data_IF_738365125100
#
_entry.id   IF_738365125100
#
_cell.length_a   1.000
_cell.length_b   1.000
_cell.length_c   1.000
_cell.angle_alpha   90.00
_cell.angle_beta   90.00
_cell.angle_gamma   90.00
#
_symmetry.space_group_name_H-M   'P 1'
#
loop_
_entity.id
_entity.type
_entity.pdbx_description
1 polymer ?
#
# COMPACT_ATOMS: atom_id res chain seq x y z
N UNK A 1 8.82 4.73 10.65
CA UNK A 1 9.52 3.95 8.96
C UNK A 1 9.05 5.30 8.13
N UNK A 2 9.42 5.34 6.83
CA UNK A 2 8.38 5.53 5.53
C UNK A 2 7.28 5.17 5.17
N UNK A 3 6.36 6.02 5.31
CA UNK A 3 5.19 5.99 4.24
C UNK A 3 4.96 5.56 2.85
N UNK A 4 4.89 4.49 1.87
CA UNK A 4 4.42 3.84 0.77
C UNK A 4 2.72 4.16 0.59
N UNK A 5 3.02 5.41 -0.40
CA UNK A 5 1.10 5.71 -1.37
C UNK A 5 0.89 4.48 -2.40
N UNK A 6 0.41 3.34 -2.11
CA UNK A 6 0.64 2.02 -3.37
C UNK A 6 -0.54 2.68 -4.59
N UNK A 7 0.31 2.85 -5.63
CA UNK A 7 -0.69 3.51 -6.53
C UNK A 7 -1.21 4.69 -6.54
N UNK A 8 -0.61 5.52 -6.68
CA UNK A 8 -0.72 7.13 -6.13
C UNK A 8 -1.71 7.93 -7.10
N UNK A 9 -2.03 7.77 -8.29
CA UNK A 9 -2.41 8.26 -9.35
C UNK A 9 -2.55 9.67 -9.25
N UNK A 10 -3.70 10.25 -8.60
CA UNK A 10 -3.58 12.04 -8.38
C UNK A 10 -2.75 12.36 -7.20
N UNK A 11 -2.68 11.64 -6.63
CA UNK A 11 -1.52 12.13 -5.66
C UNK A 11 -2.29 12.27 -4.26
N UNK A 12 -3.70 11.14 -4.23
CA UNK A 12 -4.20 11.04 -2.83
C UNK A 12 -3.89 9.98 -2.32
N UNK A 13 -3.90 9.58 -1.10
CA UNK A 13 -3.79 10.28 0.17
C UNK A 13 -2.04 10.97 0.24
N UNK A 14 -1.59 10.80 -0.55
CA UNK A 14 0.07 10.27 -0.44
C UNK A 14 0.50 11.92 0.04
N UNK A 15 0.07 12.82 -0.90
CA UNK A 15 0.34 14.14 -1.16
C UNK A 15 -0.04 15.01 -0.10
N UNK A 16 -1.44 14.67 0.48
CA UNK A 16 -1.83 15.41 1.84
C UNK A 16 -1.45 14.99 3.18
N UNK A 17 -0.70 13.61 2.94
CA UNK A 17 0.13 12.99 3.86
C UNK A 17 1.48 13.78 4.20
N UNK A 18 2.22 14.05 2.71
CA UNK A 18 3.13 14.72 3.03
C UNK A 18 3.30 15.86 3.97
N UNK A 19 1.98 16.64 3.62
CA UNK A 19 2.10 18.06 4.02
C UNK A 19 1.56 18.56 5.27
N UNK A 20 1.21 17.33 5.69
CA UNK A 20 0.49 16.98 7.10
C UNK A 20 1.38 16.48 7.93
N UNK A 21 2.49 15.76 7.23
CA UNK A 21 3.70 14.77 8.27
C UNK A 21 5.02 15.20 7.27
N UNK A 22 5.31 16.19 7.82
CA UNK A 22 6.78 17.01 7.25
C UNK A 22 8.12 16.54 7.46
N UNK A 23 7.67 15.94 8.56
CA UNK A 23 9.11 14.96 8.88
C UNK A 23 9.53 13.49 8.82
N UNK A 24 8.29 13.35 8.07
CA UNK A 24 8.43 11.70 7.28
C UNK A 24 8.23 11.51 5.60
N UNK A 25 9.40 10.50 5.32
CA UNK A 25 9.36 10.69 4.13
C UNK A 25 8.10 9.59 3.70
N UNK A 26 7.38 9.68 2.34
CA UNK A 26 6.70 9.55 2.04
C UNK A 26 6.53 9.19 0.38
N UNK A 27 6.50 8.11 -0.08
CA UNK A 27 6.92 7.48 -1.36
C UNK A 27 5.79 7.28 -1.92
N UNK A 28 5.44 7.79 -3.04
CA UNK A 28 4.51 7.77 -4.53
C UNK A 28 5.13 6.61 -4.69
N UNK A 29 4.09 5.38 -4.89
CA UNK A 29 4.78 4.17 -5.95
C UNK A 29 3.73 4.05 -6.93
N UNK A 30 3.72 4.51 -8.05
CA UNK A 30 3.11 4.74 -9.07
C UNK A 30 3.57 4.23 -10.59
N UNK A 31 2.97 2.95 -11.05
CA UNK A 31 3.49 2.06 -12.10
C UNK A 31 2.95 2.60 -13.26
N UNK A 32 2.04 3.70 -13.44
CA UNK A 32 2.15 4.46 -15.00
C UNK A 32 3.36 5.73 -15.28
N UNK A 33 4.30 5.65 -15.89
CA UNK A 33 4.91 6.67 -16.14
C UNK A 33 4.69 8.52 -16.22
N UNK A 34 3.97 8.41 -16.97
CA UNK A 34 2.93 9.68 -17.34
C UNK A 34 2.32 10.18 -15.85
N UNK A 35 1.75 9.77 -14.73
CA UNK A 35 1.25 9.83 -13.91
C UNK A 35 2.02 10.31 -12.40
N UNK A 36 3.45 9.44 -12.88
CA UNK A 36 4.71 9.89 -11.94
C UNK A 36 5.33 10.99 -12.78
N UNK A 37 5.05 11.76 -13.61
CA UNK A 37 5.47 12.61 -14.22
C UNK A 37 4.72 14.13 -13.39
N UNK A 38 3.08 13.69 -13.31
CA UNK A 38 2.34 14.64 -13.02
C UNK A 38 2.60 14.47 -11.29
N UNK A 39 2.94 13.66 -10.72
CA UNK A 39 3.31 13.58 -9.10
C UNK A 39 4.46 14.36 -8.72
N UNK A 40 5.78 13.99 -9.54
CA UNK A 40 6.97 14.79 -9.56
C UNK A 40 6.35 16.42 -9.38
N UNK A 41 5.87 16.91 -10.50
CA UNK A 41 5.37 18.04 -10.98
C UNK A 41 4.73 18.59 -9.64
N UNK A 42 3.29 18.18 -8.88
CA UNK A 42 2.59 18.21 -7.90
C UNK A 42 3.14 18.23 -6.70
N UNK A 43 4.74 17.41 -6.17
CA UNK A 43 4.65 17.48 -5.12
C UNK A 43 6.03 17.93 -4.99
N UNK A 44 6.91 18.84 -6.28
CA UNK A 44 8.06 19.24 -6.23
C UNK A 44 8.19 20.43 -4.53
N UNK A 45 7.42 20.90 -3.94
CA UNK A 45 7.54 21.76 -2.97
C UNK A 45 7.30 21.03 -1.87
N UNK A 46 7.23 19.23 -1.49
CA UNK A 46 7.41 18.85 -0.36
C UNK A 46 8.52 18.60 -0.28
N UNK A 47 9.58 18.87 0.39
CA UNK A 47 10.78 17.80 0.43
C UNK A 47 11.05 16.31 0.64
N UNK A 48 10.14 16.35 1.39
CA UNK A 48 9.54 14.93 2.17
C UNK A 48 9.28 14.03 1.48
N UNK A 49 8.76 13.84 0.13
CA UNK A 49 8.26 13.36 -1.24
C UNK A 49 9.13 12.40 -2.19
N UNK A 50 9.34 11.27 -2.01
CA UNK A 50 9.95 10.58 -3.18
C UNK A 50 8.83 9.99 -4.20
N UNK A 51 9.03 10.53 -5.78
CA UNK A 51 7.87 9.48 -6.44
C UNK A 51 8.59 8.79 -6.76
N UNK A 52 8.61 6.85 -7.01
CA UNK A 52 8.83 5.88 -7.22
C UNK A 52 7.57 5.35 -9.06
N UNK A 53 8.40 5.17 -10.08
CA UNK A 53 8.10 4.35 -10.92
C UNK A 53 7.51 3.19 -10.95
N UNK A 54 7.18 2.30 -10.37
CA UNK A 54 7.18 0.89 -10.50
C UNK A 54 6.32 0.11 -9.93
N UNK A 55 5.83 -1.34 -9.57
CA UNK A 55 5.20 -1.84 -9.33
C UNK A 55 4.99 -2.63 -8.09
N UNK A 56 4.42 -2.39 -7.23
CA UNK A 56 4.31 -3.19 -5.76
C UNK A 56 4.96 -4.29 -5.91
N UNK A 57 4.54 -5.11 -6.49
CA UNK A 57 5.01 -6.70 -6.70
C UNK A 57 6.56 -6.94 -7.09
N UNK A 58 7.39 -5.63 -7.79
CA UNK A 58 8.54 -5.44 -7.78
C UNK A 58 9.27 -4.81 -6.88
N UNK A 59 8.71 -4.33 -5.58
CA UNK A 59 9.80 -3.81 -4.75
C UNK A 59 10.50 -4.71 -3.96
N UNK A 60 11.19 -4.05 -2.93
CA UNK A 60 11.90 -4.92 -2.15
C UNK A 60 10.76 -4.72 -1.21
N UNK A 61 11.13 -6.06 -0.18
CA UNK A 61 9.87 -6.49 0.89
C UNK A 61 10.53 -5.75 1.99
N UNK A 62 9.10 -5.79 3.00
CA UNK A 62 9.56 -5.12 4.85
C UNK A 62 10.45 -4.01 4.51
N UNK A 63 10.07 -2.83 3.65
CA UNK A 63 11.35 -2.04 4.05
C UNK A 63 9.86 -0.55 4.58
N UNK A 64 8.77 -0.71 4.56
CA UNK A 64 8.26 0.53 4.96
C UNK A 64 7.49 0.37 6.16
N UNK A 65 7.24 1.39 6.86
CA UNK A 65 6.34 1.64 8.46
C UNK A 65 5.29 1.52 7.97
N UNK A 66 4.96 2.24 6.92
CA UNK A 66 3.37 1.92 6.80
C UNK A 66 2.92 2.17 5.10
N UNK A 67 1.92 1.26 4.75
CA UNK A 67 1.43 1.35 3.07
C UNK A 67 0.27 1.66 3.19
N UNK A 68 -0.17 2.50 2.30
CA UNK A 68 -1.61 3.04 2.14
C UNK A 68 -2.33 3.07 0.57
N UNK A 69 -3.02 2.52 0.40
CA UNK A 69 -3.98 2.02 -0.73
C UNK A 69 -5.06 2.74 -0.80
N UNK A 70 -5.64 3.20 -1.76
CA UNK A 70 -7.15 3.91 -1.87
C UNK A 70 -7.88 3.28 -2.80
N UNK A 71 -8.78 2.57 -3.20
CA UNK A 71 -9.68 2.11 -3.78
C UNK A 71 -9.18 1.61 -5.40
N UNK A 72 -8.20 1.07 -5.70
CA UNK A 72 -7.43 0.87 -6.65
C UNK A 72 -7.80 -0.64 -6.94
N UNK A 73 -8.73 -1.81 -6.31
CA UNK A 73 -8.37 -2.78 -6.45
C UNK A 73 -8.78 -3.31 -5.38
N UNK A 74 -9.99 -4.65 -5.24
CA UNK A 74 -10.78 -5.39 -4.65
C UNK A 74 -9.81 -5.28 -3.05
N UNK A 75 -10.39 -5.32 -2.31
CA UNK A 75 -9.78 -5.28 -0.75
C UNK A 75 -8.76 -6.47 -0.83
N UNK A 76 -9.31 -7.69 -1.06
CA UNK A 76 -7.98 -8.96 -1.15
C UNK A 76 -6.26 -8.22 -1.95
N UNK A 77 -7.21 -8.07 -3.14
CA UNK A 77 -5.68 -7.60 -4.10
C UNK A 77 -4.87 -6.52 -3.55
N UNK A 78 -5.29 -5.28 -2.88
CA UNK A 78 -4.81 -4.09 -2.23
C UNK A 78 -3.87 -4.30 -1.32
N UNK A 79 -4.57 -5.47 -0.24
CA UNK A 79 -4.15 -6.22 0.45
C UNK A 79 -2.50 -7.31 0.19
N UNK A 80 -2.43 -7.59 -0.68
CA UNK A 80 -1.69 -8.24 -1.22
C UNK A 80 -0.64 -7.38 -1.66
N UNK A 81 -0.93 -6.77 -2.10
CA UNK A 81 0.19 -5.51 -2.73
C UNK A 81 0.84 -4.78 -1.33
N UNK A 82 -0.25 -4.45 -0.70
CA UNK A 82 0.57 -3.49 0.29
C UNK A 82 1.51 -4.13 1.06
N UNK A 83 1.04 -5.71 1.89
CA UNK A 83 1.44 -6.06 3.22
C UNK A 83 3.00 -6.61 3.05
N UNK A 84 3.81 -7.19 1.84
CA UNK A 84 4.89 -7.24 1.56
C UNK A 84 6.05 -5.98 1.94
N UNK A 85 5.79 -4.84 1.34
CA UNK A 85 6.40 -3.55 1.56
C UNK A 85 6.18 -3.25 2.98
N UNK A 86 5.65 -3.93 4.17
CA UNK A 86 5.33 -3.57 5.15
C UNK A 86 6.57 -4.09 5.85
N UNK A 87 7.34 -4.00 7.08
CA UNK A 87 8.37 -4.70 7.82
C UNK A 87 7.29 -5.14 8.72
N UNK A 88 7.90 -5.96 9.76
CA UNK A 88 7.37 -6.55 10.84
C UNK A 88 7.05 -5.24 11.62
N UNK A 89 6.20 -5.07 12.36
CA UNK A 89 5.45 -4.61 13.26
C UNK A 89 4.79 -3.05 12.71
N UNK A 90 5.52 -2.73 11.65
CA UNK A 90 4.37 -1.82 10.52
C UNK A 90 3.10 -2.03 10.23
N UNK A 91 2.24 -1.31 9.44
CA UNK A 91 0.57 -1.62 8.95
C UNK A 91 0.60 -0.97 7.79
N UNK A 92 -0.58 -1.66 7.23
CA UNK A 92 -1.15 -1.21 5.68
C UNK A 92 -2.48 -0.86 6.04
N UNK A 93 -2.85 0.47 5.31
CA UNK A 93 -4.20 1.09 5.32
C UNK A 93 -4.75 1.02 4.29
N UNK A 94 -5.78 0.26 4.46
CA UNK A 94 -6.75 0.61 3.19
C UNK A 94 -8.01 0.91 2.65
N UNK A 95 -8.50 2.24 1.96
CA UNK A 95 -9.60 2.93 2.06
C UNK A 95 -10.14 1.69 0.94
N UNK A 96 -11.97 1.34 1.95
CA UNK A 96 -12.49 0.31 1.69
C UNK A 96 -14.39 0.95 1.73
N UNK A 97 -14.81 0.38 0.45
CA UNK A 97 -16.47 1.30 0.21
C UNK A 97 -16.91 -0.17 1.78
N UNK A 98 -18.37 0.32 1.78
CA UNK A 98 -19.30 -0.30 3.09
C UNK A 98 -19.71 -2.11 2.07
N UNK A 99 -19.15 -2.33 1.27
CA UNK A 99 -19.44 -3.79 0.79
C UNK A 99 -17.96 -4.58 1.22
N UNK A 100 -16.90 -4.38 1.23
CA UNK A 100 -16.50 -4.91 1.77
C UNK A 100 -16.39 -5.90 1.77
N UNK A 101 -16.09 -6.99 1.58
CA UNK A 101 -15.75 -8.33 2.16
C UNK A 101 -14.40 -8.50 3.25
N UNK A 102 -14.62 -8.35 4.14
CA UNK A 102 -13.76 -8.63 5.53
C UNK A 102 -13.34 -10.16 5.65
N UNK A 103 -14.20 -10.76 5.42
CA UNK A 103 -13.32 -12.06 5.79
C UNK A 103 -12.34 -12.54 4.46
N UNK A 104 -12.34 -12.07 3.48
CA UNK A 104 -11.35 -12.73 2.46
C UNK A 104 -10.85 -11.84 2.46
N UNK A 105 -10.85 -10.62 3.35
CA UNK A 105 -9.13 -9.70 3.58
C UNK A 105 -8.84 -10.35 4.84
N UNK A 106 -9.20 -10.93 5.67
CA UNK A 106 -8.72 -11.58 6.82
C UNK A 106 -8.00 -12.57 6.19
N UNK A 107 -8.44 -13.87 5.27
CA UNK A 107 -7.60 -14.71 4.65
C UNK A 107 -6.65 -14.16 4.00
N UNK A 108 -6.53 -13.18 3.38
CA UNK A 108 -5.21 -13.09 2.41
C UNK A 108 -4.21 -12.35 3.66
N UNK A 109 -4.72 -11.56 4.43
CA UNK A 109 -3.83 -11.05 5.29
C UNK A 109 -3.05 -12.43 6.32
N UNK A 110 -3.90 -13.13 6.62
CA UNK A 110 -3.11 -14.54 7.18
C UNK A 110 -1.95 -14.86 6.37
N UNK A 111 -2.23 -15.33 4.70
CA UNK A 111 -1.21 -15.75 4.17
C UNK A 111 0.01 -14.99 3.81
N UNK A 112 -0.03 -13.55 4.38
CA UNK A 112 1.10 -11.91 3.79
C UNK A 112 1.39 -11.68 5.76
N UNK A 113 1.50 -12.82 6.88
CA UNK A 113 2.10 -12.47 8.08
C UNK A 113 1.53 -11.50 8.64
N UNK A 114 0.02 -11.22 8.43
CA UNK A 114 -0.27 -10.07 8.89
C UNK A 114 -2.05 -10.37 9.64
N UNK A 115 -2.34 -9.56 10.86
CA UNK A 115 -3.08 -10.05 11.55
C UNK A 115 -4.99 -9.59 10.69
N UNK A 116 -5.83 -9.61 11.86
CA UNK A 116 -7.15 -9.10 10.80
C UNK A 116 -7.21 -8.13 11.06
N UNK A 117 -8.15 -7.58 9.65
CA UNK A 117 -8.50 -6.14 9.54
C UNK A 117 -9.18 -5.77 10.71
N UNK A 118 -8.92 -4.41 11.04
CA UNK A 118 -9.48 -3.85 11.90
C UNK A 118 -10.09 -2.36 11.09
N UNK A 119 -11.79 -2.61 11.33
CA UNK A 119 -12.27 -1.07 10.77
C UNK A 119 -12.05 0.02 11.41
N UNK A 120 -12.13 1.27 10.52
CA UNK A 120 -12.69 2.52 11.05
C UNK A 120 -12.73 3.52 10.10
N UNK A 121 -14.55 3.61 10.15
CA UNK A 121 -14.53 4.67 9.40
C UNK A 121 -14.60 4.20 8.08
N UNK A 122 -14.69 3.16 7.32
CA UNK A 122 -14.29 3.23 6.19
C UNK A 122 -12.68 2.96 5.69
N UNK A 123 -11.45 2.90 6.24
CA UNK A 123 -10.49 2.35 6.44
C UNK A 123 -10.21 0.59 7.31
N UNK A 124 -9.67 0.00 7.11
CA UNK A 124 -9.06 -1.02 7.28
C UNK A 124 -7.60 -1.28 7.44
N UNK A 125 -7.45 -1.46 8.64
CA UNK A 125 -5.90 -1.19 9.55
C UNK A 125 -5.33 -2.97 9.66
N UNK A 126 -4.55 -3.11 8.99
CA UNK A 126 -3.75 -4.68 9.03
C UNK A 126 -2.28 -4.39 9.78
N UNK A 127 -2.24 -5.65 10.81
CA UNK A 127 -0.74 -5.09 11.79
C UNK A 127 0.21 -6.30 11.27
N UNK A 128 1.48 -5.72 10.57
CA UNK A 128 2.06 -6.89 10.17
C UNK A 128 3.07 -7.52 11.22
N UNK A 129 2.87 -8.67 11.14
CA UNK A 129 3.02 -9.48 12.33
C UNK A 129 4.54 -10.30 11.98
N UNK A 130 5.10 -10.46 10.87
CA UNK A 130 6.30 -10.99 10.94
C UNK A 130 6.57 -10.40 9.75
N UNK A 131 7.82 -11.51 8.99
CA UNK A 131 8.38 -11.07 7.72
C UNK A 131 7.47 -11.68 6.48
N UNK A 132 7.38 -10.50 5.24
CA UNK A 132 6.97 -11.52 4.29
C UNK A 132 7.13 -12.85 4.05
N UNK A 133 6.12 -13.77 3.89
CA UNK A 133 6.59 -15.36 3.39
C UNK A 133 7.21 -15.17 2.32
N UNK A 134 7.83 -16.47 2.19
CA UNK A 134 8.57 -16.54 0.84
C UNK A 134 7.50 -16.71 -0.15
N UNK A 135 7.67 -16.91 -1.26
CA UNK A 135 7.02 -16.55 -2.47
C UNK A 135 5.92 -15.50 -2.77
N UNK A 136 6.44 -14.39 -1.59
CA UNK A 136 5.91 -12.98 -2.05
C UNK A 136 6.62 -11.96 -2.26
N UNK A 137 6.39 -10.90 -2.83
CA UNK A 137 5.37 -10.84 -3.78
C UNK A 137 5.34 -11.50 -5.00
N UNK A 138 4.10 -12.29 -5.12
CA UNK A 138 3.86 -12.97 -6.36
C UNK A 138 4.31 -12.04 -7.85
N UNK A 139 4.20 -12.84 -8.96
CA UNK A 139 4.26 -11.71 -9.86
C UNK A 139 3.42 -11.10 -10.69
N UNK A 140 4.10 -9.54 -11.17
CA UNK A 140 2.87 -8.73 -11.39
C UNK A 140 1.79 -9.30 -12.39
N UNK A 141 0.97 -8.84 -12.03
CA UNK A 141 -0.40 -8.97 -12.61
C UNK A 141 -1.50 -10.25 -11.89
N UNK A 142 -0.46 -10.73 -10.85
CA UNK A 142 -1.18 -12.38 -10.47
C UNK A 142 -2.14 -11.90 -9.53
N UNK A 143 -1.41 -10.83 -8.57
CA UNK A 143 -2.42 -11.02 -7.45
C UNK A 143 -3.95 -10.53 -8.27
N UNK A 144 -4.43 -9.65 -9.06
CA UNK A 144 -5.21 -9.22 -9.83
C UNK A 144 -6.03 -10.37 -10.27
N UNK A 145 -5.86 -11.24 -11.01
CA UNK A 145 -6.10 -12.54 -11.67
C UNK A 145 -6.47 -13.79 -11.06
N UNK A 146 -5.58 -14.09 -9.81
CA UNK A 146 -5.41 -14.81 -8.69
C UNK A 146 -5.47 -14.39 -7.71
N UNK A 147 -6.58 -13.65 -6.86
CA UNK A 147 -6.45 -13.28 -5.62
C UNK A 147 -6.55 -13.95 -4.27
N UNK A 148 -5.72 -14.17 -3.43
CA UNK A 148 -5.61 -14.56 -2.46
C UNK A 148 -7.00 -15.29 -1.52
N UNK A 149 -7.80 -14.57 -1.98
CA UNK A 149 -9.47 -14.80 -0.84
C UNK A 149 -10.26 -14.26 -1.54
#
# INVERSE_FOLDING_TARGET
GPLVDVGSGGGAPGIPLAAALPDREIVLLEAQRHKCDFLERAARDLPNVRVVWGRAEEQPVDEYGVAVAKALAPPPVAAEWCLPLVRPGGVAILWVGPSADLDAVARAAERLAAGPPEEHDGLLVLAKLGPTPEGFPRRPGVARKRPLA
#
